data_IF_663970760192
#
_entry.id   IF_663970760192
#
_cell.length_a   1.000
_cell.length_b   1.000
_cell.length_c   1.000
_cell.angle_alpha   90.00
_cell.angle_beta   90.00
_cell.angle_gamma   90.00
#
_symmetry.space_group_name_H-M   'P 1'
#
loop_
_entity.id
_entity.type
_entity.pdbx_description
1 polymer ?
#
# COMPACT_ATOMS: atom_id res chain seq x y z
N UNK A 1 5.73 18.39 21.04
CA UNK A 1 7.33 17.68 20.41
C UNK A 1 6.71 16.72 19.17
N UNK A 2 7.49 17.19 17.70
CA UNK A 2 7.30 16.70 16.67
C UNK A 2 8.70 15.71 16.76
N UNK A 3 8.54 14.63 17.16
CA UNK A 3 9.33 13.48 16.57
C UNK A 3 9.68 13.51 15.67
N UNK A 4 10.67 14.81 14.57
CA UNK A 4 11.60 13.78 13.24
C UNK A 4 11.98 12.19 13.36
N UNK A 5 10.90 11.56 13.40
CA UNK A 5 11.80 10.53 12.75
C UNK A 5 12.73 10.68 11.56
N UNK A 6 14.01 9.99 12.03
CA UNK A 6 15.03 10.02 10.94
C UNK A 6 14.42 8.71 10.46
N UNK A 7 14.10 8.52 9.08
CA UNK A 7 13.85 7.80 7.77
C UNK A 7 14.82 6.56 7.60
N UNK A 8 14.77 5.74 8.12
CA UNK A 8 16.03 4.69 7.44
C UNK A 8 16.02 5.00 5.69
N UNK A 9 17.56 5.15 5.31
CA UNK A 9 17.56 5.03 4.13
C UNK A 9 18.05 4.05 3.81
N UNK A 10 17.45 3.39 2.31
CA UNK A 10 17.46 2.43 1.64
C UNK A 10 18.12 2.67 0.30
N UNK A 11 19.25 2.01 -0.36
CA UNK A 11 19.56 2.04 -1.88
C UNK A 11 18.93 1.10 -2.69
N UNK A 12 18.24 1.24 -3.79
CA UNK A 12 17.82 0.37 -4.71
C UNK A 12 17.93 0.28 -6.27
N UNK A 13 19.81 0.40 -6.13
CA UNK A 13 20.83 0.50 -7.36
C UNK A 13 20.41 -0.73 -7.72
N UNK A 14 19.96 -1.18 -8.98
CA UNK A 14 20.18 -3.01 -9.46
C UNK A 14 19.14 -3.88 -8.49
N UNK A 15 18.36 -3.08 -7.97
CA UNK A 15 17.03 -3.62 -7.91
C UNK A 15 15.78 -4.29 -8.66
N UNK A 16 15.56 -5.38 -9.35
CA UNK A 16 14.53 -4.95 -10.79
C UNK A 16 13.37 -4.47 -10.04
N UNK A 17 12.80 -4.26 -11.06
CA UNK A 17 11.62 -3.53 -10.95
C UNK A 17 10.31 -4.54 -11.55
N UNK A 18 9.55 -4.42 -10.70
CA UNK A 18 8.57 -5.94 -10.67
C UNK A 18 6.90 -5.25 -10.75
N UNK A 19 6.66 -4.09 -10.61
CA UNK A 19 5.49 -3.52 -10.93
C UNK A 19 5.50 -1.75 -10.87
N UNK A 20 4.51 -1.43 -11.98
CA UNK A 20 4.61 0.09 -11.87
C UNK A 20 3.03 1.10 -11.66
N UNK A 21 2.43 1.72 -10.99
CA UNK A 21 1.25 2.54 -10.84
C UNK A 21 1.12 3.73 -11.21
N UNK A 22 0.18 4.63 -10.81
CA UNK A 22 -0.22 5.82 -10.69
C UNK A 22 0.93 6.70 -9.81
N UNK A 23 1.06 6.16 -8.56
CA UNK A 23 1.66 6.87 -7.65
C UNK A 23 3.08 6.17 -7.26
N UNK A 24 3.56 5.37 -8.28
CA UNK A 24 5.31 4.57 -7.62
C UNK A 24 5.86 3.61 -8.47
N UNK A 25 6.53 3.40 -8.58
CA UNK A 25 7.35 2.06 -8.79
C UNK A 25 7.53 1.23 -7.90
N UNK A 26 7.65 -0.60 -7.49
CA UNK A 26 7.82 -1.45 -7.30
C UNK A 26 8.93 -2.12 -7.06
N UNK A 27 9.80 -2.42 -6.23
CA UNK A 27 11.07 -2.88 -6.82
C UNK A 27 11.25 -4.07 -5.91
N UNK A 28 12.18 -5.13 -5.82
CA UNK A 28 12.60 -6.25 -5.13
C UNK A 28 13.65 -6.04 -4.67
N UNK A 29 13.26 -6.27 -3.59
CA UNK A 29 15.20 -5.76 -2.73
C UNK A 29 15.52 -6.37 -1.73
N UNK A 30 14.85 -7.97 -1.90
CA UNK A 30 14.94 -9.42 -1.10
C UNK A 30 14.03 -9.99 -2.08
N UNK A 31 14.86 -11.36 -1.30
CA UNK A 31 13.65 -12.67 -2.27
C UNK A 31 11.98 -12.30 -1.20
N UNK A 32 11.67 -11.67 -0.34
CA UNK A 32 10.39 -11.95 0.29
C UNK A 32 10.15 -9.88 0.53
N UNK A 33 10.77 -9.47 0.18
CA UNK A 33 10.44 -8.37 0.81
C UNK A 33 10.72 -7.01 -0.84
N UNK A 34 9.87 -6.07 -0.99
CA UNK A 34 9.63 -5.64 -2.33
C UNK A 34 9.59 -4.06 -1.56
N UNK A 35 9.98 -2.73 -2.31
CA UNK A 35 9.60 -1.27 -1.66
C UNK A 35 9.27 -1.12 -3.01
N UNK A 36 7.50 -0.31 -2.20
CA UNK A 36 7.42 0.83 -3.59
C UNK A 36 7.69 2.22 -3.34
N UNK A 37 8.23 2.51 -4.02
CA UNK A 37 8.61 3.83 -3.76
C UNK A 37 7.73 4.85 -4.59
N UNK A 38 7.84 6.01 -4.36
CA UNK A 38 6.89 6.77 -4.58
C UNK A 38 7.40 8.25 -5.48
N UNK A 39 6.36 8.68 -6.51
CA UNK A 39 6.90 10.11 -7.26
C UNK A 39 6.95 11.27 -6.32
N UNK A 40 7.66 12.07 -6.87
CA UNK A 40 7.80 13.10 -5.50
C UNK A 40 6.96 14.33 -5.41
N UNK A 41 5.36 14.03 -6.62
CA UNK A 41 4.51 14.85 -5.99
C UNK A 41 3.98 13.96 -5.17
N UNK A 42 4.23 12.79 -4.67
CA UNK A 42 3.01 12.11 -3.17
C UNK A 42 3.55 12.70 -1.91
N UNK A 43 2.60 13.17 -1.44
CA UNK A 43 2.59 13.87 -0.17
C UNK A 43 2.62 12.78 1.21
N UNK A 44 3.62 12.84 2.03
CA UNK A 44 4.06 12.11 3.07
C UNK A 44 2.79 11.60 3.88
N UNK A 45 1.89 12.37 3.90
CA UNK A 45 0.57 12.20 4.62
C UNK A 45 -0.40 10.96 3.94
N UNK A 46 -0.72 11.35 2.38
CA UNK A 46 -1.13 10.20 1.68
C UNK A 46 -0.29 9.06 1.79
N UNK A 47 1.40 9.06 1.91
CA UNK A 47 1.60 7.60 2.28
C UNK A 47 1.06 6.90 3.46
N UNK A 48 1.38 7.30 4.55
CA UNK A 48 0.91 7.17 5.76
C UNK A 48 -0.54 6.86 5.83
N UNK A 49 -1.46 7.57 5.16
CA UNK A 49 -2.73 7.02 4.86
C UNK A 49 -3.37 5.99 3.96
N UNK A 50 -2.36 5.79 3.08
CA UNK A 50 -2.41 4.22 2.21
C UNK A 50 -1.91 3.42 3.09
N UNK A 51 -0.68 3.55 3.45
CA UNK A 51 0.12 2.27 4.65
C UNK A 51 -1.38 2.08 5.90
N UNK A 52 -1.90 2.64 6.46
CA UNK A 52 -2.95 2.22 7.53
C UNK A 52 -4.37 2.06 7.02
N UNK A 53 -4.53 2.04 5.58
CA UNK A 53 -5.62 1.95 4.91
C UNK A 53 -5.37 0.21 4.47
N UNK A 54 -4.30 -0.17 3.94
CA UNK A 54 -3.93 -1.15 3.43
C UNK A 54 -3.86 -2.10 5.01
N UNK A 55 -2.96 -1.38 6.13
CA UNK A 55 -3.34 -2.58 7.25
C UNK A 55 -4.48 -2.80 7.99
N UNK A 56 -5.51 -1.68 7.64
CA UNK A 56 -6.63 -1.62 8.10
C UNK A 56 -7.35 -2.63 7.51
N UNK A 57 -7.63 -3.04 5.92
CA UNK A 57 -8.12 -3.67 5.17
C UNK A 57 -7.63 -4.91 5.75
N UNK A 58 -6.58 -5.47 5.82
CA UNK A 58 -5.63 -6.52 6.40
C UNK A 58 -6.23 -7.21 7.57
N UNK A 59 -6.65 -6.38 8.59
CA UNK A 59 -7.12 -6.79 9.99
C UNK A 59 -9.15 -7.38 9.41
N UNK A 60 -9.34 -6.67 8.70
CA UNK A 60 -10.71 -7.17 8.03
C UNK A 60 -10.80 -7.90 6.74
N UNK A 61 -9.63 -8.66 7.21
CA UNK A 61 -9.49 -10.30 6.06
C UNK A 61 -9.46 -9.90 4.53
N UNK A 62 -9.25 -8.67 4.35
CA UNK A 62 -8.90 -8.75 2.72
C UNK A 62 -7.11 -8.43 2.60
N UNK A 63 -6.66 -9.76 1.24
CA UNK A 63 -5.31 -10.32 1.35
C UNK A 63 -4.64 -8.96 0.89
N UNK A 64 -4.22 -8.04 1.78
CA UNK A 64 -3.10 -6.83 0.92
C UNK A 64 -1.95 -6.89 1.76
N UNK A 65 -0.49 -6.81 1.15
CA UNK A 65 0.40 -6.88 1.58
C UNK A 65 0.69 -6.21 2.78
N UNK A 66 1.66 -6.73 3.44
CA UNK A 66 2.05 -6.32 4.83
C UNK A 66 2.79 -5.68 4.90
N UNK A 67 2.48 -3.95 5.14
CA UNK A 67 3.37 -2.98 5.22
C UNK A 67 4.17 -2.84 6.27
N UNK A 68 5.33 -2.62 7.09
CA UNK A 68 6.50 -2.35 8.17
C UNK A 68 7.05 -1.51 8.64
N UNK A 69 7.36 -0.56 7.30
CA UNK A 69 8.51 0.51 7.36
C UNK A 69 8.27 1.51 6.71
N UNK A 70 8.49 3.11 6.32
CA UNK A 70 8.55 3.74 5.91
C UNK A 70 10.52 4.10 5.17
N UNK A 71 10.67 4.38 4.32
CA UNK A 71 12.10 4.61 3.98
C UNK A 71 12.41 6.33 3.31
N UNK A 72 13.33 6.43 3.56
CA UNK A 72 13.97 7.20 1.99
C UNK A 72 14.85 6.63 1.65
N UNK A 73 14.52 6.86 0.17
CA UNK A 73 15.02 6.10 -1.02
C UNK A 73 15.26 7.27 -2.13
N UNK A 74 16.48 7.77 -2.36
CA UNK A 74 17.37 9.10 -2.92
C UNK A 74 16.52 10.20 -2.30
N UNK A 75 15.72 10.87 -3.05
CA UNK A 75 15.02 12.11 -2.99
C UNK A 75 13.75 11.83 -2.74
N UNK A 76 13.22 10.85 -2.83
CA UNK A 76 11.76 9.82 -2.58
C UNK A 76 11.57 9.43 -1.46
N UNK A 77 10.10 8.76 -1.20
CA UNK A 77 10.03 8.18 -0.17
C UNK A 77 9.76 6.36 -0.64
N UNK A 78 9.71 6.13 0.20
CA UNK A 78 9.50 4.23 -0.15
C UNK A 78 8.47 3.83 1.54
N UNK A 79 7.95 3.13 0.97
CA UNK A 79 7.02 1.83 1.91
C UNK A 79 7.70 0.71 1.35
N UNK A 80 8.01 -0.32 2.73
CA UNK A 80 8.66 -1.75 2.54
C UNK A 80 7.40 -2.68 2.99
N UNK A 81 7.35 -3.74 2.19
CA UNK A 81 6.63 -4.75 2.54
C UNK A 81 7.34 -6.20 2.46
N UNK A 82 6.46 -6.91 3.18
CA UNK A 82 6.62 -8.35 2.91
C UNK A 82 6.06 -8.96 2.20
N UNK A 83 6.31 -9.63 1.14
CA UNK A 83 5.50 -10.15 0.11
C UNK A 83 6.77 -11.42 -0.33
N UNK A 84 5.90 -12.67 -0.61
CA UNK A 84 6.47 -13.62 -0.90
C UNK A 84 5.70 -13.69 -2.50
N UNK A 85 6.44 -14.41 -3.79
CA UNK A 85 6.15 -14.14 -4.98
C UNK A 85 5.67 -13.25 -5.75
N UNK A 86 5.68 -11.65 -5.22
CA UNK A 86 5.31 -10.79 -6.01
C UNK A 86 5.18 -10.55 -7.31
N UNK A 87 4.17 -10.57 -8.19
CA UNK A 87 3.95 -10.24 -9.20
C UNK A 87 3.14 -8.84 -9.42
N UNK A 88 3.09 -8.09 -10.73
CA UNK A 88 2.18 -7.03 -10.92
C UNK A 88 0.87 -7.54 -10.58
N UNK A 89 -0.24 -7.04 -10.57
CA UNK A 89 -1.65 -7.17 -10.49
C UNK A 89 -1.78 -7.37 -12.29
N UNK A 90 -1.43 -6.57 -13.14
CA UNK A 90 -1.64 -6.83 -14.51
C UNK A 90 -0.99 -8.26 -15.14
N UNK A 91 0.42 -8.36 -14.46
CA UNK A 91 0.69 -10.11 -14.93
C UNK A 91 0.16 -11.08 -14.41
N UNK A 92 -0.26 -10.79 -12.81
CA UNK A 92 -1.76 -12.03 -12.39
C UNK A 92 -2.81 -12.33 -13.13
N UNK A 93 -3.38 -10.94 -13.92
CA UNK A 93 -5.13 -10.85 -14.58
C UNK A 93 -4.64 -11.80 -15.71
N UNK A 94 -3.43 -11.16 -16.48
CA UNK A 94 -3.10 -12.27 -17.61
C UNK A 94 -3.05 -13.71 -17.96
N UNK A 95 -2.42 -13.99 -16.74
CA UNK A 95 -1.90 -15.49 -16.27
C UNK A 95 -3.22 -16.69 -17.17
N UNK A 96 -3.97 -16.00 -16.41
CA UNK A 96 -5.35 -16.55 -16.66
C UNK A 96 -6.84 -16.05 -16.39
N UNK A 97 -8.17 -16.31 -17.39
CA UNK A 97 -9.02 -15.79 -16.93
C UNK A 97 -9.82 -16.35 -15.44
N UNK A 98 -9.40 -17.15 -14.79
CA UNK A 98 -9.55 -17.62 -13.47
C UNK A 98 -8.95 -16.27 -12.78
N UNK A 99 -7.32 -16.26 -12.85
CA UNK A 99 -7.39 -14.66 -12.38
C UNK A 99 -7.58 -13.87 -11.86
N UNK A 100 -8.32 -12.94 -12.98
CA UNK A 100 -9.19 -11.97 -13.32
C UNK A 100 -10.35 -11.99 -12.64
N UNK A 101 -11.54 -13.11 -12.70
CA UNK A 101 -12.24 -13.45 -11.74
C UNK A 101 -12.10 -13.66 -10.16
N UNK A 102 -10.77 -14.12 -9.78
CA UNK A 102 -10.36 -13.50 -8.29
C UNK A 102 -9.69 -12.56 -8.06
N UNK A 103 -8.99 -11.31 -9.43
CA UNK A 103 -8.69 -10.00 -8.92
C UNK A 103 -10.00 -9.60 -8.43
N UNK A 104 -11.09 -9.78 -9.48
CA UNK A 104 -12.48 -8.85 -9.49
C UNK A 104 -13.17 -9.54 -7.79
N UNK A 105 -12.79 -10.02 -7.29
CA UNK A 105 -13.61 -10.45 -5.74
C UNK A 105 -12.47 -9.45 -5.35
N UNK A 106 -10.86 -10.14 -5.34
CA UNK A 106 -10.42 -9.18 -4.41
C UNK A 106 -10.69 -7.38 -4.54
N UNK A 107 -10.61 -7.17 -4.99
CA UNK A 107 -11.52 -5.75 -5.68
C UNK A 107 -12.56 -5.21 -5.49
N UNK A 108 -13.40 -5.73 -5.26
CA UNK A 108 -14.98 -5.79 -4.65
C UNK A 108 -14.75 -5.77 -3.07
N UNK A 109 -14.01 -6.37 -2.68
CA UNK A 109 -13.75 -7.12 -0.89
C UNK A 109 -13.32 -5.89 -0.66
N UNK A 110 -11.90 -4.85 -1.37
CA UNK A 110 -11.07 -3.73 -0.98
C UNK A 110 -12.36 -2.70 -0.70
N UNK A 111 -13.01 -2.28 -1.67
CA UNK A 111 -13.98 -1.34 -2.11
C UNK A 111 -15.00 -1.44 -0.89
N UNK A 112 -15.90 -2.47 -0.58
CA UNK A 112 -16.92 -3.01 0.48
C UNK A 112 -16.41 -2.19 1.48
N UNK A 113 -14.66 -2.91 1.77
CA UNK A 113 -14.15 -2.68 2.98
C UNK A 113 -13.88 -1.05 3.27
N UNK A 114 -13.51 -0.25 2.79
CA UNK A 114 -13.26 0.98 2.40
C UNK A 114 -14.39 1.95 2.61
N UNK A 115 -15.57 1.71 1.95
CA UNK A 115 -16.81 1.90 2.27
C UNK A 115 -17.43 1.87 3.69
N UNK A 116 -17.27 1.21 4.18
CA UNK A 116 -18.15 0.70 5.43
C UNK A 116 -17.26 1.54 6.73
N UNK A 117 -15.25 1.92 6.30
CA UNK A 117 -14.58 2.46 6.94
C UNK A 117 -14.96 4.24 6.96
N UNK A 118 -15.56 4.99 5.43
CA UNK A 118 -15.99 6.09 5.53
C UNK A 118 -16.84 6.27 6.53
N UNK A 119 -17.64 5.47 6.31
CA UNK A 119 -19.67 5.52 6.87
C UNK A 119 -19.12 5.73 8.64
N UNK A 120 -18.27 4.39 8.99
CA UNK A 120 -18.24 4.78 10.42
C UNK A 120 -17.07 6.12 11.03
N UNK A 121 -16.11 6.87 10.10
CA UNK A 121 -15.87 7.94 10.53
C UNK A 121 -16.77 8.49 10.04
N UNK A 122 -17.74 9.10 9.26
CA UNK A 122 -18.84 9.66 9.44
C UNK A 122 -19.70 9.75 10.85
N UNK A 123 -20.30 8.67 11.00
CA UNK A 123 -20.97 8.31 11.46
C UNK A 123 -20.34 9.20 13.04
N UNK A 124 -18.70 8.66 13.39
CA UNK A 124 -18.24 9.10 14.96
C UNK A 124 -17.66 10.71 14.71
N UNK A 125 -17.72 11.46 13.70
CA UNK A 125 -17.60 12.96 13.42
C UNK A 125 -18.95 13.31 14.19
N UNK A 126 -20.05 12.45 13.50
CA UNK A 126 -21.49 13.17 13.66
C UNK A 126 -22.06 13.35 15.52
N UNK A 127 -21.85 12.06 15.71
CA UNK A 127 -21.72 11.98 17.17
C UNK A 127 -21.09 12.77 18.33
N UNK A 128 -19.78 13.36 17.78
CA UNK A 128 -18.89 14.18 18.35
C UNK A 128 -19.24 15.26 18.46
N UNK A 129 -19.85 15.95 17.32
CA UNK A 129 -20.49 17.52 16.47
C UNK A 129 -21.77 17.94 17.45
N UNK A 130 -22.52 16.97 17.77
CA UNK A 130 -23.88 16.55 17.83
C UNK A 130 -24.43 16.20 19.37
N UNK A 131 -23.73 16.19 20.58
CA UNK A 131 -23.79 15.13 21.97
C UNK A 131 -24.97 15.40 22.22
#
# INVERSE_FOLDING_TARGET
MEIKQNLRQINIDGAPKIGEGAHGEVYRIAEDTIVKVYRPFVLMEDIRKEKELARWAFVKGVPTAISYDIVRVGDSYGVVYELLDACSAADYVNESPENLEDFGNIYGRVRSCYRKRNSRESQDIWMHQNP
#
